data_IF_863290441959
#
_entry.id   IF_863290441959
#
_cell.length_a   1.000
_cell.length_b   1.000
_cell.length_c   1.000
_cell.angle_alpha   90.00
_cell.angle_beta   90.00
_cell.angle_gamma   90.00
#
_symmetry.space_group_name_H-M   'P 1'
#
loop_
_entity.id
_entity.type
_entity.pdbx_description
1 polymer ?
#
# COMPACT_ATOMS: atom_id res chain seq x y z
N UNK A 1 -8.03 12.71 0.73
CA UNK A 1 -7.56 12.16 2.13
C UNK A 1 -6.23 12.24 1.94
N UNK A 2 -5.70 11.97 3.21
CA UNK A 2 -3.86 11.59 3.16
C UNK A 2 -3.53 10.92 2.48
N UNK A 3 -2.39 10.79 2.17
CA UNK A 3 -1.36 10.26 1.32
C UNK A 3 -0.61 8.96 2.39
N UNK A 4 -0.08 7.79 2.22
CA UNK A 4 0.65 7.01 2.85
C UNK A 4 1.47 5.89 2.10
N UNK A 5 2.52 5.55 2.44
CA UNK A 5 3.39 4.87 1.69
C UNK A 5 3.75 4.19 2.67
N UNK A 6 3.86 2.72 2.32
CA UNK A 6 3.61 1.47 3.36
C UNK A 6 4.62 0.65 2.49
N UNK A 7 5.82 0.39 3.55
CA UNK A 7 6.77 -0.85 3.42
C UNK A 7 6.39 -1.77 3.20
N UNK A 8 6.23 -3.23 2.92
CA UNK A 8 5.97 -4.45 2.84
C UNK A 8 7.28 -5.39 2.78
N UNK A 9 7.50 -6.18 3.39
CA UNK A 9 8.67 -7.32 3.56
C UNK A 9 7.87 -8.65 3.42
N UNK A 10 8.34 -9.47 1.97
CA UNK A 10 7.56 -10.58 2.35
C UNK A 10 8.70 -11.84 2.29
N UNK A 11 7.83 -12.93 3.13
CA UNK A 11 9.00 -14.27 3.36
C UNK A 11 9.56 -14.55 1.45
N UNK A 12 8.84 -14.23 1.09
CA UNK A 12 8.81 -15.01 -0.43
C UNK A 12 8.51 -14.08 -1.47
N UNK A 13 9.32 -14.26 -2.63
CA UNK A 13 9.32 -13.31 -3.88
C UNK A 13 7.29 -13.11 -4.10
N UNK A 14 7.16 -12.03 -4.21
CA UNK A 14 6.05 -11.81 -4.46
C UNK A 14 5.07 -12.28 -5.72
N UNK A 15 4.22 -13.08 -5.49
CA UNK A 15 3.79 -13.61 -6.68
C UNK A 15 1.95 -13.32 -6.54
N UNK A 16 1.25 -12.48 -7.26
CA UNK A 16 0.41 -11.79 -7.11
C UNK A 16 -0.89 -12.59 -8.72
N UNK A 17 -1.88 -13.08 -8.17
CA UNK A 17 -2.72 -13.16 -9.17
C UNK A 17 -3.56 -12.12 -9.52
N UNK A 18 -4.59 -12.02 -10.72
CA UNK A 18 -5.88 -10.91 -10.80
C UNK A 18 -6.86 -11.28 -9.37
N UNK A 19 -7.26 -12.62 -9.56
CA UNK A 19 -8.28 -12.92 -8.58
C UNK A 19 -7.62 -12.65 -7.14
N UNK A 20 -6.24 -12.44 -6.81
CA UNK A 20 -5.81 -11.90 -5.52
C UNK A 20 -5.73 -10.52 -5.28
N UNK A 21 -5.37 -9.97 -6.60
CA UNK A 21 -6.03 -8.08 -6.46
C UNK A 21 -7.29 -7.77 -6.51
N UNK A 22 -8.31 -8.63 -6.96
CA UNK A 22 -9.81 -8.26 -6.80
C UNK A 22 -9.81 -8.65 -5.32
N UNK A 23 -9.47 -9.09 -4.81
CA UNK A 23 -9.42 -9.55 -3.41
C UNK A 23 -9.58 -8.01 -2.39
N UNK A 24 -8.22 -7.91 -2.55
CA UNK A 24 -7.42 -6.72 -1.92
C UNK A 24 -8.14 -5.52 -2.41
N UNK A 25 -8.98 -5.36 -3.74
CA UNK A 25 -9.64 -4.27 -4.13
C UNK A 25 -10.72 -4.05 -3.22
N UNK A 26 -11.38 -5.36 -2.56
CA UNK A 26 -12.68 -5.21 -2.04
C UNK A 26 -12.34 -4.96 -0.60
N UNK A 27 -11.79 -5.70 -0.24
CA UNK A 27 -11.27 -5.32 0.82
C UNK A 27 -10.95 -3.82 1.55
N UNK A 28 -9.93 -3.30 0.26
CA UNK A 28 -9.74 -1.98 0.49
C UNK A 28 -10.66 -1.00 0.34
N UNK A 29 -11.63 -1.02 -0.18
CA UNK A 29 -13.24 -0.53 -0.52
C UNK A 29 -13.68 -0.74 1.19
N UNK A 30 -13.77 -1.73 1.42
CA UNK A 30 -14.45 -1.87 2.30
C UNK A 30 -14.17 -1.01 4.12
N UNK A 31 -12.99 -0.97 3.71
CA UNK A 31 -11.84 0.46 5.24
C UNK A 31 -12.06 1.46 4.57
N UNK A 32 -12.31 1.58 3.72
CA UNK A 32 -12.18 3.55 2.83
C UNK A 32 -11.01 3.69 2.83
N UNK A 33 -9.95 2.56 2.28
CA UNK A 33 -8.52 2.92 1.23
C UNK A 33 -8.81 2.38 0.16
N UNK A 34 -7.91 3.68 -0.86
CA UNK A 34 -7.93 3.34 -2.23
C UNK A 34 -5.84 2.97 -2.82
N UNK A 35 -6.11 2.17 -3.08
CA UNK A 35 -4.40 1.37 -3.54
C UNK A 35 -3.97 2.54 -4.80
N UNK A 36 -3.46 3.33 -5.23
CA UNK A 36 -3.10 4.48 -6.06
C UNK A 36 -1.98 3.01 -6.96
N UNK A 37 -0.88 3.09 -6.80
CA UNK A 37 0.16 2.40 -7.21
C UNK A 37 1.00 1.82 -5.85
N UNK A 38 2.28 0.95 -7.07
CA UNK A 38 3.52 0.34 -6.09
C UNK A 38 4.18 0.40 -6.60
N UNK A 39 5.66 0.46 -5.97
CA UNK A 39 7.19 -0.13 -6.50
C UNK A 39 7.34 -1.27 -6.03
N UNK A 40 7.49 -2.50 -7.01
CA UNK A 40 8.33 -3.82 -6.54
C UNK A 40 9.59 -3.65 -6.49
N UNK A 41 10.43 -4.24 -5.77
CA UNK A 41 12.19 -3.70 -5.34
C UNK A 41 12.32 -5.13 -6.23
N UNK A 42 13.14 -4.99 -6.73
CA UNK A 42 13.71 -5.73 -8.03
C UNK A 42 14.30 -7.01 -7.63
N UNK A 43 14.37 -7.34 -6.65
CA UNK A 43 14.35 -8.82 -6.12
C UNK A 43 13.08 -9.36 -5.39
N UNK A 44 12.19 -9.14 -5.79
CA UNK A 44 10.77 -8.87 -5.84
C UNK A 44 10.20 -9.60 -3.88
N UNK A 45 11.33 -8.94 -3.12
CA UNK A 45 10.88 -9.37 -1.68
C UNK A 45 10.00 -8.04 -1.06
N UNK A 46 10.19 -6.90 -1.26
CA UNK A 46 9.34 -5.81 -1.07
C UNK A 46 8.60 -4.96 -2.25
N UNK A 47 7.42 -4.20 -1.24
CA UNK A 47 6.80 -3.25 -2.11
C UNK A 47 6.82 -1.85 -1.27
N UNK A 48 6.50 -0.50 -2.14
CA UNK A 48 6.47 0.49 -1.57
C UNK A 48 5.63 0.92 -2.12
N UNK A 49 3.94 0.83 -1.46
CA UNK A 49 2.37 0.92 -1.68
C UNK A 49 2.21 2.67 -1.80
N UNK A 50 1.32 3.26 -2.72
CA UNK A 50 1.18 4.30 -2.45
C UNK A 50 -0.81 4.38 -2.29
N UNK A 51 -0.99 4.96 -1.04
CA UNK A 51 -2.54 4.76 -0.91
C UNK A 51 -3.03 6.15 -0.05
N UNK A 52 -4.70 6.24 -0.39
CA UNK A 52 -4.99 7.28 -0.32
C UNK A 52 -5.81 6.28 1.62
N UNK A 53 -6.41 7.23 2.04
CA UNK A 53 -6.93 6.62 3.67
C UNK A 53 -7.35 7.69 4.36
N UNK A 54 -8.68 7.57 5.29
CA UNK A 54 -8.40 8.57 6.61
C UNK A 54 -7.61 8.77 7.67
N UNK A 55 -7.16 7.55 7.42
CA UNK A 55 -6.01 7.12 8.88
C UNK A 55 -4.95 6.10 8.40
N UNK A 56 -3.90 5.69 9.29
CA UNK A 56 -3.27 4.32 9.43
C UNK A 56 -3.98 3.38 9.66
N UNK A 57 -4.50 3.30 10.65
CA UNK A 57 -5.76 2.08 11.58
C UNK A 57 -6.36 1.74 9.96
N UNK A 58 -6.61 2.45 9.52
CA UNK A 58 -7.52 2.23 7.83
C UNK A 58 -6.32 1.11 6.92
N UNK A 59 -5.57 1.41 6.81
CA UNK A 59 -4.60 0.71 5.90
C UNK A 59 -4.34 -0.85 6.72
N UNK A 60 -3.64 -0.59 8.72
CA UNK A 60 -3.86 -1.74 9.00
C UNK A 60 -4.42 -2.87 8.77
N UNK A 61 -5.75 -2.06 9.37
CA UNK A 61 -6.91 -3.38 9.50
C UNK A 61 -7.37 -4.01 7.54
N UNK A 62 -6.86 -2.90 6.66
CA UNK A 62 -6.86 -3.53 5.71
C UNK A 62 -5.70 -4.36 5.23
N UNK A 63 -4.52 -4.21 5.26
CA UNK A 63 -3.70 -5.24 5.61
C UNK A 63 -3.72 -6.57 5.86
N UNK A 64 -4.15 -6.52 7.55
CA UNK A 64 -4.35 -7.90 7.80
C UNK A 64 -5.60 -8.27 8.07
N UNK A 65 -7.09 -7.84 7.09
CA UNK A 65 -7.92 -9.06 6.39
C UNK A 65 -6.93 -9.46 5.07
N UNK A 66 -6.45 -8.68 4.82
CA UNK A 66 -6.03 -9.06 3.27
C UNK A 66 -4.62 -10.04 3.42
N UNK A 67 -4.12 -10.08 4.74
CA UNK A 67 -3.33 -11.23 5.12
C UNK A 67 -1.59 -11.00 4.48
N UNK A 68 -1.87 -9.68 4.37
CA UNK A 68 -0.40 -8.93 3.60
C UNK A 68 0.21 -8.41 4.76
N UNK A 69 1.57 -8.04 4.71
CA UNK A 69 2.58 -7.00 6.03
C UNK A 69 2.25 -5.88 5.93
N UNK A 70 2.27 -5.20 6.75
CA UNK A 70 2.55 -3.53 6.74
C UNK A 70 3.63 -3.30 8.07
N UNK A 71 4.86 -3.47 6.87
CA UNK A 71 6.32 -3.53 8.04
C UNK A 71 6.43 -1.98 8.18
N UNK A 72 6.02 -0.81 7.38
CA UNK A 72 5.99 0.73 7.80
C UNK A 72 4.63 1.50 7.30
N UNK A 73 4.56 2.16 7.66
CA UNK A 73 2.67 3.17 7.07
C UNK A 73 3.72 4.45 7.26
N UNK A 74 3.63 4.88 6.48
CA UNK A 74 4.48 6.63 6.84
C UNK A 74 3.41 7.67 6.24
N UNK A 75 2.68 8.99 6.44
CA UNK A 75 2.31 9.84 6.09
C UNK A 75 2.76 11.32 5.08
N UNK A 76 2.89 11.01 4.22
CA UNK A 76 3.44 11.34 3.13
C UNK A 76 2.42 12.27 2.07
N UNK A 77 3.71 13.74 1.74
CA UNK A 77 2.85 14.72 0.34
C UNK A 77 4.29 14.27 -0.68
N UNK A 78 3.25 14.70 -1.97
CA UNK A 78 4.01 14.82 -3.01
C UNK A 78 4.81 16.20 -3.24
N UNK A 79 5.91 15.88 -3.79
CA UNK A 79 6.90 16.61 -3.79
C UNK A 79 7.43 16.79 -5.44
N UNK A 80 7.38 17.96 -6.25
CA UNK A 80 8.69 17.93 -7.01
C UNK A 80 9.20 19.66 -7.35
N UNK A 81 10.23 19.29 -8.15
CA UNK A 81 11.21 20.60 -8.18
C UNK A 81 9.77 21.67 -8.29
N UNK A 82 9.27 21.66 -8.58
CA UNK A 82 7.87 22.91 -8.69
C UNK A 82 7.50 23.00 -7.09
N UNK A 83 7.82 22.21 -6.30
CA UNK A 83 7.52 22.55 -4.82
C UNK A 83 8.43 23.32 -3.75
N UNK A 84 9.71 23.89 -4.71
CA UNK A 84 10.63 24.60 -4.08
C UNK A 84 11.10 26.07 -5.20
N UNK A 85 9.95 26.34 -5.86
CA UNK A 85 10.27 27.41 -7.45
C UNK A 85 9.34 28.81 -6.36
#
# INVERSE_FOLDING_TARGET
MPLYVIERRFAEQLAMTGDDVKLIEGINADEGVTWLFSFLSADRYRTYCLYEAPSPDAIIAAAERAGIPADAVTEVSRITADSFR
#
